data_IF_638567747193
#
_entry.id   IF_638567747193
#
_cell.length_a   1.000
_cell.length_b   1.000
_cell.length_c   1.000
_cell.angle_alpha   90.00
_cell.angle_beta   90.00
_cell.angle_gamma   90.00
#
_symmetry.space_group_name_H-M   'P 1'
#
loop_
_entity.id
_entity.type
_entity.pdbx_description
1 polymer ?
#
# COMPACT_ATOMS: atom_id res chain seq x y z
N UNK A 1 -42.32 -4.50 -58.86
CA UNK A 1 -42.29 -3.36 -56.96
C UNK A 1 -42.90 -2.05 -57.27
N UNK A 2 -43.92 -2.21 -56.14
CA UNK A 2 -44.98 -1.03 -56.29
C UNK A 2 -44.60 -0.17 -54.93
N UNK A 3 -44.92 0.94 -54.98
CA UNK A 3 -44.64 2.17 -54.32
C UNK A 3 -44.11 2.09 -52.88
N UNK A 4 -45.79 1.19 -52.70
CA UNK A 4 -45.64 0.87 -50.99
C UNK A 4 -44.38 -0.25 -50.88
N UNK A 5 -43.85 -1.33 -51.95
CA UNK A 5 -43.12 -2.25 -51.14
C UNK A 5 -42.06 -1.51 -51.51
N UNK A 6 -41.64 -0.88 -52.01
CA UNK A 6 -40.62 0.23 -51.87
C UNK A 6 -40.42 1.15 -50.93
N UNK A 7 -41.44 1.82 -50.30
CA UNK A 7 -41.70 2.89 -48.78
C UNK A 7 -41.32 1.64 -47.58
N UNK A 8 -42.00 0.31 -47.92
CA UNK A 8 -41.57 -0.23 -47.21
C UNK A 8 -39.91 -0.72 -46.80
N UNK A 9 -39.46 -1.64 -47.82
CA UNK A 9 -37.83 -1.47 -47.99
C UNK A 9 -37.16 -0.80 -46.94
N UNK A 10 -37.20 1.10 -47.88
CA UNK A 10 -36.13 1.84 -46.71
C UNK A 10 -37.09 1.22 -45.71
N UNK A 11 -38.00 1.97 -44.83
CA UNK A 11 -38.47 1.73 -43.35
C UNK A 11 -37.80 0.77 -42.74
N UNK A 12 -37.69 -0.10 -43.35
CA UNK A 12 -36.99 -1.83 -43.11
C UNK A 12 -35.49 -1.64 -42.95
N UNK A 13 -34.47 -1.03 -43.78
CA UNK A 13 -33.49 -0.86 -43.96
C UNK A 13 -33.15 0.28 -42.68
N UNK A 14 -33.78 1.31 -42.67
CA UNK A 14 -33.77 1.92 -41.48
C UNK A 14 -33.54 1.81 -40.11
N UNK A 15 -34.47 0.44 -39.54
CA UNK A 15 -34.70 -0.17 -38.72
C UNK A 15 -33.18 -0.58 -38.06
N UNK A 16 -33.00 -1.44 -39.22
CA UNK A 16 -31.88 -2.03 -39.04
C UNK A 16 -30.59 -1.70 -39.38
N UNK A 17 -30.60 -0.45 -39.57
CA UNK A 17 -29.26 0.28 -39.42
C UNK A 17 -29.77 1.36 -38.09
N UNK A 18 -30.48 1.77 -37.62
CA UNK A 18 -30.94 2.00 -36.16
C UNK A 18 -29.99 0.70 -34.93
N UNK A 19 -30.46 -0.30 -35.89
CA UNK A 19 -30.65 -1.26 -34.02
C UNK A 19 -28.94 -1.69 -34.43
N UNK A 20 -28.12 -1.48 -35.24
CA UNK A 20 -26.66 -1.51 -35.74
C UNK A 20 -25.65 -0.69 -35.02
N UNK A 21 -26.16 0.67 -35.29
CA UNK A 21 -25.76 1.90 -34.78
C UNK A 21 -25.89 1.88 -32.72
N UNK A 22 -27.48 1.00 -32.54
CA UNK A 22 -27.44 1.02 -31.51
C UNK A 22 -26.20 -0.15 -30.41
N UNK A 23 -26.18 -1.44 -31.16
CA UNK A 23 -25.17 -2.06 -30.80
C UNK A 23 -24.02 -1.74 -30.68
N UNK A 24 -23.50 -1.02 -31.52
CA UNK A 24 -22.09 -0.42 -32.02
C UNK A 24 -22.34 0.34 -30.82
N UNK A 25 -23.04 1.36 -30.15
CA UNK A 25 -22.66 2.25 -29.56
C UNK A 25 -22.56 1.35 -27.90
N UNK A 26 -23.76 0.49 -27.72
CA UNK A 26 -23.64 -0.60 -26.63
C UNK A 26 -21.95 -1.05 -26.29
N UNK A 27 -21.81 -1.85 -28.03
CA UNK A 27 -20.54 -2.29 -27.48
C UNK A 27 -19.71 -1.73 -27.16
N UNK A 28 -19.14 -0.49 -27.53
CA UNK A 28 -18.29 0.56 -26.99
C UNK A 28 -18.25 1.03 -25.73
N UNK A 29 -19.68 1.20 -25.13
CA UNK A 29 -19.85 1.94 -23.59
C UNK A 29 -19.01 0.57 -22.75
N UNK A 30 -19.64 -0.81 -23.42
CA UNK A 30 -19.14 -1.85 -22.44
C UNK A 30 -17.51 -2.15 -22.59
N UNK A 31 -16.83 -1.77 -23.65
CA UNK A 31 -15.66 -2.12 -23.36
C UNK A 31 -15.32 -0.62 -23.03
N UNK A 32 -15.25 0.69 -22.53
CA UNK A 32 -14.98 1.49 -21.78
C UNK A 32 -14.88 1.37 -20.51
N UNK A 33 -16.32 0.49 -19.80
CA UNK A 33 -16.17 0.42 -18.64
C UNK A 33 -15.23 -0.77 -18.40
N UNK A 34 -15.11 -1.66 -19.05
CA UNK A 34 -13.99 -2.68 -18.73
C UNK A 34 -13.03 -2.69 -18.59
N UNK A 35 -12.66 -1.38 -19.85
CA UNK A 35 -11.13 -0.72 -20.00
C UNK A 35 -11.15 0.44 -17.97
N UNK A 36 -12.03 0.46 -17.70
CA UNK A 36 -12.29 1.77 -16.87
C UNK A 36 -12.16 0.45 -15.46
N UNK A 37 -12.80 -0.36 -15.57
CA UNK A 37 -12.44 -1.16 -14.22
C UNK A 37 -11.77 -2.36 -14.32
N UNK A 38 -10.53 -2.42 -15.57
CA UNK A 38 -9.16 -3.17 -15.13
C UNK A 38 -8.36 -1.79 -14.22
N UNK A 39 -8.72 -0.77 -14.83
CA UNK A 39 -7.81 0.59 -14.22
C UNK A 39 -7.69 0.94 -13.02
N UNK A 40 -9.14 0.62 -12.65
CA UNK A 40 -9.46 1.15 -11.53
C UNK A 40 -9.26 -0.37 -10.64
N UNK A 41 -9.28 -1.76 -11.13
CA UNK A 41 -8.63 -2.85 -10.13
C UNK A 41 -7.55 -2.72 -10.37
N UNK A 42 -6.59 -2.47 -10.85
CA UNK A 42 -4.73 -2.02 -10.84
C UNK A 42 -4.93 -0.89 -9.85
N UNK A 43 -5.28 0.05 -10.07
CA UNK A 43 -5.26 0.86 -8.95
C UNK A 43 -5.39 0.56 -7.63
N UNK A 44 -6.38 -0.35 -7.36
CA UNK A 44 -6.72 -0.96 -5.76
C UNK A 44 -5.86 -2.16 -5.33
N UNK A 45 -5.25 -2.50 -6.32
CA UNK A 45 -4.34 -3.67 -5.98
C UNK A 45 -2.89 -2.80 -5.41
N UNK A 46 -2.18 -1.88 -6.10
CA UNK A 46 -1.23 -1.14 -6.14
C UNK A 46 -1.24 -0.17 -4.47
N UNK A 47 -2.64 0.56 -4.61
CA UNK A 47 -2.47 1.11 -3.23
C UNK A 47 -2.95 0.42 -1.86
N UNK A 48 -3.31 -1.02 -2.06
CA UNK A 48 -2.88 -2.05 -0.94
C UNK A 48 -2.23 -2.21 -0.43
N UNK A 49 -0.75 -2.09 -1.56
CA UNK A 49 0.90 -2.97 -1.13
C UNK A 49 1.29 -1.87 -0.29
N UNK A 50 1.18 -0.85 -0.89
CA UNK A 50 1.77 0.33 0.20
C UNK A 50 1.70 0.72 1.39
N UNK A 51 0.29 0.31 1.24
CA UNK A 51 -0.37 0.15 2.57
C UNK A 51 0.07 -1.07 3.83
N UNK A 52 0.18 -1.68 3.07
CA UNK A 52 0.79 -3.27 3.76
C UNK A 52 2.20 -3.08 4.00
N UNK A 53 3.01 -2.78 3.25
CA UNK A 53 4.44 -1.68 3.63
C UNK A 53 4.45 -0.87 4.90
N UNK A 54 3.81 0.00 4.99
CA UNK A 54 3.66 0.78 5.75
C UNK A 54 3.14 0.33 7.16
N UNK A 55 2.06 -0.69 7.04
CA UNK A 55 1.63 -1.54 8.38
C UNK A 55 3.23 -2.14 9.18
N UNK A 56 3.76 -2.54 8.14
CA UNK A 56 4.65 -3.92 8.59
C UNK A 56 5.97 -2.56 8.78
N UNK A 57 6.46 -1.56 8.23
CA UNK A 57 7.41 -0.54 8.75
C UNK A 57 7.30 0.07 10.06
N UNK A 58 6.04 0.39 10.05
CA UNK A 58 5.34 1.27 11.57
C UNK A 58 5.34 0.37 12.91
N UNK A 59 4.65 -1.16 12.41
CA UNK A 59 4.44 -1.93 13.50
C UNK A 59 5.47 -2.85 13.57
N UNK A 60 6.73 -2.62 13.23
CA UNK A 60 8.04 -2.48 13.78
C UNK A 60 9.47 -1.51 14.44
N UNK A 61 8.61 -0.31 13.34
CA UNK A 61 9.29 0.69 14.23
C UNK A 61 8.99 1.50 15.36
N UNK A 62 7.46 1.46 15.60
CA UNK A 62 7.01 2.06 16.83
C UNK A 62 7.69 1.20 17.98
N UNK A 63 7.13 0.23 18.30
CA UNK A 63 7.63 -0.89 18.90
C UNK A 63 8.82 -1.10 19.38
N UNK A 64 10.00 -0.64 18.52
CA UNK A 64 11.29 -0.83 18.86
C UNK A 64 12.06 0.75 19.40
N UNK A 65 11.37 1.78 19.25
CA UNK A 65 11.42 2.91 19.54
C UNK A 65 10.72 2.87 21.31
N UNK A 66 9.51 2.32 21.66
CA UNK A 66 8.85 2.26 22.71
C UNK A 66 10.14 1.27 23.60
N UNK A 67 10.56 0.69 22.96
CA UNK A 67 11.58 -0.29 23.52
C UNK A 67 13.04 0.61 24.00
N UNK A 68 13.56 1.33 23.22
CA UNK A 68 14.85 2.19 23.23
C UNK A 68 14.38 3.12 24.25
N UNK A 69 12.81 4.07 24.54
CA UNK A 69 12.74 4.84 25.10
C UNK A 69 12.67 4.23 26.79
N UNK A 70 12.09 2.91 27.42
CA UNK A 70 12.24 2.21 27.87
C UNK A 70 13.22 1.91 28.34
N UNK A 71 14.24 1.44 27.86
CA UNK A 71 15.82 0.71 27.89
C UNK A 71 16.64 2.36 28.13
N UNK A 72 16.68 3.40 27.58
CA UNK A 72 17.06 4.73 27.95
C UNK A 72 16.24 5.27 29.38
N UNK A 73 15.43 4.93 29.86
CA UNK A 73 14.95 5.63 31.20
C UNK A 73 15.53 4.68 32.40
N UNK A 74 15.48 3.52 32.07
CA UNK A 74 16.31 2.53 32.86
C UNK A 74 17.88 2.63 33.03
N UNK A 75 18.33 2.82 31.53
CA UNK A 75 19.56 3.15 32.16
C UNK A 75 20.33 4.46 32.31
N UNK A 76 19.54 5.55 32.88
CA UNK A 76 19.65 6.97 32.55
C UNK A 76 19.64 7.00 34.45
N UNK A 77 18.11 6.25 34.97
CA UNK A 77 18.05 5.96 36.57
C UNK A 77 19.47 5.19 37.44
N UNK A 78 19.69 4.05 36.63
CA UNK A 78 20.82 3.13 37.05
C UNK A 78 22.35 4.12 36.92
N UNK A 79 22.38 4.76 35.84
CA UNK A 79 23.99 4.81 35.53
C UNK A 79 24.08 6.37 35.30
N UNK A 80 22.79 7.19 35.62
CA UNK A 80 22.86 8.55 34.81
C UNK A 80 23.65 9.73 36.13
N UNK A 81 23.76 9.28 37.22
CA UNK A 81 24.62 10.10 38.49
C UNK A 81 26.18 9.36 38.37
N UNK A 82 26.36 8.13 38.04
CA UNK A 82 27.47 7.36 37.86
C UNK A 82 28.57 8.85 36.10
N UNK A 83 27.30 8.83 35.54
CA UNK A 83 27.40 8.76 34.06
C UNK A 83 28.36 10.46 34.38
N UNK A 84 27.61 11.37 34.55
CA UNK A 84 27.36 12.64 35.05
C UNK A 84 28.53 13.11 35.79
N UNK A 85 29.37 12.18 36.78
CA UNK A 85 30.69 12.49 37.41
C UNK A 85 32.06 11.84 36.81
N UNK A 86 31.80 11.34 35.26
CA UNK A 86 32.67 11.02 34.14
C UNK A 86 32.82 11.71 33.07
N UNK A 87 32.12 12.58 32.76
CA UNK A 87 31.58 13.42 31.75
C UNK A 87 31.79 12.27 30.38
N UNK A 88 31.09 11.39 30.54
CA UNK A 88 31.42 10.69 29.35
C UNK A 88 30.02 11.24 28.45
N UNK A 89 30.42 11.94 26.98
CA UNK A 89 29.86 11.69 25.67
C UNK A 89 29.21 10.57 25.34
N UNK A 90 27.81 9.76 25.71
CA UNK A 90 27.38 9.17 25.41
C UNK A 90 25.91 9.31 24.08
N UNK A 91 26.16 10.40 23.43
CA UNK A 91 25.34 10.62 22.22
C UNK A 91 25.49 10.14 20.93
N UNK A 92 26.88 9.71 20.61
CA UNK A 92 27.45 8.49 19.88
C UNK A 92 26.01 7.54 19.67
N UNK A 93 26.20 6.81 20.73
CA UNK A 93 25.77 5.24 21.29
C UNK A 93 23.48 5.97 20.83
N UNK A 94 23.64 6.51 20.84
CA UNK A 94 21.65 7.24 20.53
C UNK A 94 21.70 7.17 19.32
N UNK A 95 22.76 7.72 18.20
CA UNK A 95 22.85 7.58 16.83
C UNK A 95 22.94 6.46 16.24
N UNK A 96 23.84 5.88 16.82
CA UNK A 96 24.01 4.27 16.49
C UNK A 96 22.58 3.29 16.35
N UNK A 97 22.07 3.61 17.51
CA UNK A 97 20.99 2.86 18.33
C UNK A 97 19.47 3.49 17.23
N UNK A 98 19.29 4.67 16.84
CA UNK A 98 18.48 5.18 15.82
C UNK A 98 18.97 4.34 14.32
N UNK A 99 19.33 4.41 14.29
CA UNK A 99 20.64 4.10 12.71
C UNK A 99 19.64 2.62 12.48
N UNK A 100 20.16 1.52 13.86
CA UNK A 100 20.14 0.32 13.99
C UNK A 100 18.27 0.10 13.84
N UNK A 101 17.73 0.97 14.42
CA UNK A 101 16.13 0.74 14.44
C UNK A 101 15.50 1.00 12.90
N UNK A 102 15.74 2.18 12.54
CA UNK A 102 15.61 2.25 11.58
C UNK A 102 16.10 1.33 10.03
N UNK A 103 17.25 0.82 10.03
CA UNK A 103 17.63 -0.55 9.10
C UNK A 103 17.05 -1.09 8.88
N UNK A 104 16.56 -2.23 10.98
CA UNK A 104 15.66 -3.06 11.05
C UNK A 104 14.50 -2.94 10.45
N UNK A 105 13.36 -1.69 10.85
CA UNK A 105 12.09 -1.36 10.29
C UNK A 105 12.32 -1.67 8.65
N UNK A 106 13.16 -1.48 7.92
CA UNK A 106 13.19 -1.62 6.69
C UNK A 106 13.51 -2.71 5.77
N UNK A 107 14.47 -3.10 6.86
CA UNK A 107 14.58 -5.05 6.73
C UNK A 107 13.14 -5.86 6.87
N UNK A 108 12.10 -5.48 7.50
CA UNK A 108 11.30 -5.85 7.74
C UNK A 108 10.38 -5.60 6.65
N UNK A 109 9.98 -4.25 6.47
CA UNK A 109 9.55 -4.29 4.99
C UNK A 109 10.00 -4.93 4.07
N UNK A 110 11.25 -5.21 3.68
CA UNK A 110 12.48 -5.97 2.42
C UNK A 110 11.67 -7.03 2.93
N UNK A 111 11.26 -7.72 3.74
CA UNK A 111 11.02 -9.12 4.13
C UNK A 111 9.75 -9.47 4.20
N UNK A 112 8.63 -8.88 4.26
CA UNK A 112 7.55 -8.43 4.16
C UNK A 112 7.03 -9.18 5.41
N UNK A 113 7.78 -9.53 6.09
CA UNK A 113 7.19 -10.08 7.85
C UNK A 113 8.26 -8.45 8.57
N UNK A 114 7.37 -8.62 10.22
CA UNK A 114 7.72 -7.99 11.13
C UNK A 114 8.67 -8.50 11.85
N UNK A 115 10.10 -7.60 11.65
CA UNK A 115 11.17 -8.27 12.59
C UNK A 115 10.61 -8.45 13.93
N UNK A 116 9.83 -7.87 14.72
CA UNK A 116 8.88 -8.25 15.71
C UNK A 116 8.44 -9.28 16.10
N UNK A 117 7.91 -10.02 14.97
CA UNK A 117 7.68 -11.50 15.52
C UNK A 117 8.57 -12.59 15.05
N UNK A 118 9.65 -12.33 14.71
CA UNK A 118 10.84 -13.36 14.88
C UNK A 118 11.51 -13.64 16.24
N UNK A 119 11.54 -11.32 16.48
CA UNK A 119 12.14 -11.53 17.82
C UNK A 119 11.11 -12.14 19.34
N UNK A 120 9.53 -12.31 18.66
CA UNK A 120 9.17 -13.06 19.59
C UNK A 120 9.07 -14.90 20.12
N UNK A 121 9.22 -15.00 18.43
CA UNK A 121 9.57 -16.31 18.64
C UNK A 121 10.64 -16.93 18.93
N UNK A 122 11.81 -16.09 18.84
CA UNK A 122 12.85 -16.67 19.81
C UNK A 122 12.67 -16.66 21.39
N UNK A 123 11.82 -15.93 21.84
CA UNK A 123 11.65 -15.88 22.85
C UNK A 123 10.08 -16.57 23.90
N UNK A 124 9.73 -16.64 22.95
CA UNK A 124 8.64 -18.06 23.49
C UNK A 124 8.32 -19.55 22.57
#
# INVERSE_FOLDING_TARGET
MTEEERQNLIEQRKKEQAERELQYDLNRDLKIQDEINEISGIQEKDQNKFTVLAIIFLGTLIPLYVFLFGFKFIFMVLFGPVLALIEVDISWVNTYLHILIWTLSVISVYRERSVMDDILEVFF
#
